data_IF_865915612181
#
_entry.id   IF_865915612181
#
_cell.length_a   1.000
_cell.length_b   1.000
_cell.length_c   1.000
_cell.angle_alpha   90.00
_cell.angle_beta   90.00
_cell.angle_gamma   90.00
#
_symmetry.space_group_name_H-M   'P 1'
#
loop_
_entity.id
_entity.type
_entity.pdbx_description
1 polymer ?
#
# COMPACT_ATOMS: atom_id res chain seq x y z
N UNK A 1 -5.81 -0.03 3.83
CA UNK A 1 -4.42 0.01 4.24
C UNK A 1 -3.36 -0.21 2.76
N UNK A 2 -2.12 0.69 3.04
CA UNK A 2 -1.29 0.92 2.08
C UNK A 2 -1.07 -0.79 1.43
N UNK A 3 -0.36 -1.01 0.66
CA UNK A 3 0.09 -2.37 -0.20
C UNK A 3 0.92 -2.17 -0.88
N UNK A 4 1.66 -2.67 -1.88
CA UNK A 4 2.87 -2.08 -2.49
C UNK A 4 2.74 -1.31 -3.39
N UNK A 5 1.36 -1.21 -4.23
CA UNK A 5 1.90 -0.24 -4.97
C UNK A 5 1.21 1.47 -4.39
N UNK A 6 0.80 1.50 -3.28
CA UNK A 6 0.89 2.81 -2.97
C UNK A 6 2.05 3.12 -1.57
N UNK A 7 3.10 2.25 -1.67
CA UNK A 7 4.62 3.00 -1.05
C UNK A 7 5.91 2.61 -2.16
N UNK A 8 4.99 2.02 -3.36
CA UNK A 8 6.09 2.72 -4.23
C UNK A 8 5.62 3.76 -4.95
N UNK A 9 4.16 4.33 -5.05
CA UNK A 9 4.10 5.83 -5.59
C UNK A 9 3.84 6.65 -4.50
N UNK A 10 4.56 6.28 -3.07
CA UNK A 10 5.37 7.46 -2.57
C UNK A 10 6.35 7.60 -2.51
N UNK A 11 7.18 6.37 -2.86
CA UNK A 11 8.91 6.34 -3.23
C UNK A 11 9.15 7.48 -4.72
N UNK A 12 8.07 7.01 -5.58
CA UNK A 12 7.93 7.90 -6.67
C UNK A 12 7.70 9.61 -5.87
N UNK A 13 6.86 10.04 -5.36
CA UNK A 13 6.21 11.07 -4.91
C UNK A 13 7.45 12.01 -4.90
N UNK A 14 7.86 11.20 -3.37
CA UNK A 14 9.07 11.90 -2.77
C UNK A 14 10.24 12.22 -3.24
N UNK A 15 10.46 11.16 -4.27
CA UNK A 15 11.90 11.51 -5.02
C UNK A 15 11.32 12.59 -6.25
N UNK A 16 10.39 12.68 -6.60
CA UNK A 16 10.00 14.01 -7.86
C UNK A 16 9.99 15.11 -7.24
N UNK A 17 9.31 15.41 -5.84
CA UNK A 17 8.62 16.24 -5.31
C UNK A 17 9.85 17.03 -4.73
N UNK A 18 10.70 16.34 -4.22
CA UNK A 18 12.10 16.78 -3.20
C UNK A 18 13.04 16.67 -4.33
N UNK A 19 12.60 16.55 -5.70
CA UNK A 19 14.38 16.50 -6.14
C UNK A 19 14.36 17.87 -6.41
N UNK A 20 16.15 18.48 -6.40
CA UNK A 20 16.75 19.85 -6.31
C UNK A 20 16.92 20.25 -5.05
N UNK A 21 15.94 20.00 -4.10
CA UNK A 21 15.52 20.52 -2.52
C UNK A 21 16.41 20.38 -1.61
N UNK A 22 17.30 21.00 -1.37
CA UNK A 22 17.91 21.64 -0.35
C UNK A 22 17.16 20.99 1.16
N UNK A 23 17.43 20.38 2.24
CA UNK A 23 16.53 20.32 3.71
C UNK A 23 18.04 20.76 4.93
N UNK A 24 17.50 21.52 5.54
CA UNK A 24 18.32 21.73 7.03
C UNK A 24 17.63 21.40 8.05
N UNK A 25 18.58 21.22 9.02
CA UNK A 25 18.47 21.04 10.24
C UNK A 25 18.09 20.18 11.35
N UNK A 26 17.70 19.82 12.28
CA UNK A 26 17.00 18.38 13.07
C UNK A 26 15.40 17.66 12.32
N UNK A 27 15.81 16.87 12.07
CA UNK A 27 14.70 15.97 12.38
C UNK A 27 13.56 16.00 13.73
N UNK A 28 12.28 16.62 12.86
CA UNK A 28 11.40 16.81 14.36
C UNK A 28 10.44 15.90 14.36
N UNK A 29 10.39 15.24 15.41
CA UNK A 29 9.56 14.14 16.09
C UNK A 29 8.46 15.00 16.73
N UNK A 30 6.90 14.72 16.23
CA UNK A 30 5.68 15.45 17.48
C UNK A 30 5.74 14.56 18.45
N UNK A 31 5.56 15.08 19.73
CA UNK A 31 5.47 14.54 20.87
C UNK A 31 4.53 13.30 21.05
N UNK A 32 3.36 13.53 20.19
CA UNK A 32 2.11 12.56 20.72
C UNK A 32 2.59 11.02 19.92
N UNK A 33 3.54 10.98 18.85
CA UNK A 33 3.90 10.11 18.15
C UNK A 33 4.90 9.10 19.38
N UNK A 34 4.77 7.76 19.44
CA UNK A 34 5.00 6.75 20.36
C UNK A 34 6.28 6.11 19.07
N UNK A 35 6.78 6.60 18.34
CA UNK A 35 7.74 6.00 17.33
C UNK A 35 9.29 6.85 17.82
N UNK A 36 10.32 6.70 17.70
CA UNK A 36 11.84 7.39 17.89
C UNK A 36 11.78 8.02 17.24
N UNK A 37 12.31 8.90 18.32
CA UNK A 37 13.44 10.68 17.76
C UNK A 37 13.97 9.57 16.78
N UNK A 38 14.62 10.84 15.47
CA UNK A 38 15.30 10.54 14.85
C UNK A 38 17.30 11.81 14.98
N UNK A 39 17.76 10.97 15.88
CA UNK A 39 18.71 11.56 15.88
C UNK A 39 19.57 12.18 14.53
N UNK A 40 19.05 13.39 14.22
CA UNK A 40 19.80 13.69 12.92
C UNK A 40 20.05 14.84 12.88
N UNK A 41 21.28 15.78 12.24
CA UNK A 41 20.97 16.78 12.22
C UNK A 41 21.90 17.66 11.31
N UNK A 42 21.90 18.24 10.26
CA UNK A 42 22.78 18.77 9.25
C UNK A 42 22.14 20.05 8.45
N UNK A 43 23.10 21.14 8.33
CA UNK A 43 22.76 22.31 7.91
C UNK A 43 22.51 21.90 6.63
N UNK A 44 23.17 21.36 5.46
CA UNK A 44 22.32 21.19 4.08
C UNK A 44 22.46 19.30 4.05
N UNK A 45 20.96 19.11 3.55
CA UNK A 45 20.90 17.61 3.16
C UNK A 45 20.20 17.43 2.10
N UNK A 46 20.22 16.34 1.43
CA UNK A 46 19.24 15.77 0.30
C UNK A 46 18.38 14.67 0.98
N UNK A 47 17.30 14.17 0.58
CA UNK A 47 15.99 13.48 1.22
C UNK A 47 16.04 12.61 -0.13
N UNK A 48 16.19 10.91 -0.47
CA UNK A 48 15.58 10.27 -1.64
C UNK A 48 14.72 8.88 -1.12
N UNK A 49 14.13 8.50 -1.53
CA UNK A 49 13.08 7.61 -1.25
C UNK A 49 12.95 6.36 -2.15
N UNK A 50 12.94 4.37 -1.70
CA UNK A 50 12.90 3.33 -2.41
C UNK A 50 11.59 2.87 -1.52
N UNK A 51 11.23 1.83 -2.28
CA UNK A 51 10.04 1.35 -1.88
C UNK A 51 10.76 -0.11 -2.22
N UNK A 52 9.76 -1.13 -0.73
CA UNK A 52 10.27 -2.50 -1.10
C UNK A 52 8.76 -3.46 -0.28
N UNK A 53 7.92 -4.05 -1.28
CA UNK A 53 6.62 -4.33 -0.68
C UNK A 53 5.82 -3.37 0.33
N UNK A 54 6.03 -3.34 1.41
CA UNK A 54 4.92 -2.67 2.34
C UNK A 54 5.73 -1.60 2.85
N UNK A 55 7.17 -1.64 2.83
CA UNK A 55 7.64 -0.62 3.19
C UNK A 55 8.83 0.55 2.49
N UNK A 56 9.02 1.16 3.16
CA UNK A 56 9.80 2.48 2.24
C UNK A 56 10.74 3.15 2.68
N UNK A 57 12.01 3.28 2.47
CA UNK A 57 12.82 3.83 3.19
C UNK A 57 13.43 5.03 2.25
N UNK A 58 13.78 5.89 3.30
CA UNK A 58 14.22 7.47 3.23
C UNK A 58 15.76 7.09 3.52
N UNK A 59 16.49 8.12 2.73
CA UNK A 59 17.80 8.83 2.97
C UNK A 59 18.13 9.62 3.20
N UNK A 60 18.13 9.81 3.98
CA UNK A 60 19.05 11.62 4.59
C UNK A 60 20.22 11.92 4.26
N UNK A 61 21.19 12.38 3.13
CA UNK A 61 22.04 12.44 2.81
C UNK A 61 23.09 13.87 2.85
N UNK A 62 23.34 14.22 4.12
CA UNK A 62 24.43 15.29 3.87
C UNK A 62 24.99 15.75 2.49
N UNK A 63 25.16 17.34 2.29
CA UNK A 63 25.79 17.87 1.44
C UNK A 63 27.42 18.53 2.12
N UNK A 64 27.85 18.87 2.37
CA UNK A 64 28.63 19.36 3.07
C UNK A 64 29.76 18.16 3.52
N UNK A 65 30.90 17.75 3.59
CA UNK A 65 31.92 16.50 4.06
C UNK A 65 33.16 17.09 4.90
N UNK A 66 33.35 18.14 4.98
CA UNK A 66 35.04 18.12 5.05
C UNK A 66 35.40 18.38 6.74
N UNK A 67 34.61 18.82 7.39
CA UNK A 67 34.80 18.22 9.39
C UNK A 67 33.63 17.50 9.94
N UNK A 68 33.73 16.72 9.61
CA UNK A 68 32.72 15.56 11.18
C UNK A 68 31.51 16.22 11.34
N UNK A 69 30.55 14.92 10.52
CA UNK A 69 29.02 15.07 11.69
C UNK A 69 28.00 14.48 10.99
N UNK A 70 28.29 14.03 9.80
CA UNK A 70 27.03 12.89 9.27
C UNK A 70 27.07 12.14 8.19
N UNK A 71 26.96 10.26 8.80
CA UNK A 71 26.80 9.55 7.57
C UNK A 71 25.19 9.76 7.19
N UNK A 72 24.83 9.45 6.08
CA UNK A 72 24.22 9.36 5.85
C UNK A 72 23.19 8.59 6.45
N UNK A 73 21.80 8.57 6.56
CA UNK A 73 20.85 8.26 7.65
C UNK A 73 19.96 7.14 7.04
N UNK A 74 19.17 6.17 7.14
CA UNK A 74 18.13 5.83 6.59
C UNK A 74 17.12 5.24 7.61
N UNK A 75 15.70 5.87 7.10
CA UNK A 75 14.64 5.37 7.83
C UNK A 75 13.61 4.49 7.17
N UNK A 76 13.38 3.54 7.70
CA UNK A 76 12.15 2.74 7.19
C UNK A 76 10.80 2.79 8.20
N UNK A 77 10.03 2.84 7.31
CA UNK A 77 8.47 3.33 7.09
C UNK A 77 7.37 2.44 6.92
N UNK A 78 6.73 2.17 7.95
CA UNK A 78 5.59 1.33 7.86
C UNK A 78 4.36 1.97 7.66
N UNK A 79 3.59 2.00 6.78
CA UNK A 79 2.66 3.53 7.08
C UNK A 79 1.06 3.29 7.42
N UNK A 80 0.63 1.64 7.83
CA UNK A 80 -0.09 1.40 9.03
C UNK A 80 -1.47 1.48 8.13
N UNK A 81 -2.50 2.01 8.47
CA UNK A 81 -3.34 2.17 7.49
C UNK A 81 -4.18 3.89 6.89
N UNK A 82 -3.10 5.26 7.85
CA UNK A 82 -3.13 6.28 7.12
C UNK A 82 -1.90 7.14 6.98
N UNK A 83 -0.50 6.52 6.90
CA UNK A 83 0.19 7.05 6.62
C UNK A 83 0.60 7.69 5.60
N UNK A 84 1.15 8.61 5.18
CA UNK A 84 1.43 9.31 3.91
C UNK A 84 2.68 10.64 3.97
N UNK A 85 3.09 10.49 3.10
CA UNK A 85 3.43 12.03 3.19
C UNK A 85 3.58 13.05 2.36
N UNK A 86 3.54 14.27 2.63
CA UNK A 86 3.32 15.43 1.84
C UNK A 86 4.26 16.62 2.32
N UNK A 87 4.73 17.01 0.94
CA UNK A 87 5.49 18.01 1.10
C UNK A 87 4.54 19.18 0.95
N UNK A 88 4.24 20.03 1.77
CA UNK A 88 3.69 21.64 1.77
C UNK A 88 4.01 22.72 2.26
N UNK A 89 3.69 24.61 2.05
CA UNK A 89 4.21 25.23 2.90
C UNK A 89 4.29 25.14 4.41
N UNK A 90 5.24 25.74 4.95
CA UNK A 90 5.39 25.34 6.76
C UNK A 90 3.41 26.21 7.00
N UNK A 91 2.84 26.99 6.50
CA UNK A 91 1.98 27.83 6.79
C UNK A 91 0.42 26.74 6.91
N UNK A 92 1.00 25.63 5.84
CA UNK A 92 -0.44 24.48 5.17
C UNK A 92 0.01 23.10 6.03
N UNK A 93 0.82 23.36 7.41
CA UNK A 93 1.32 21.75 8.36
C UNK A 93 -0.54 21.07 8.61
N UNK A 94 -0.25 19.97 7.92
CA UNK A 94 -1.13 19.27 8.94
C UNK A 94 -1.35 19.10 10.20
N UNK A 95 -2.16 18.55 10.91
CA UNK A 95 -2.28 18.72 12.02
C UNK A 95 -1.75 17.50 12.73
N UNK A 96 -1.56 16.26 12.09
CA UNK A 96 -1.31 15.08 12.61
C UNK A 96 0.31 14.61 11.34
N UNK A 97 0.67 15.54 11.44
CA UNK A 97 2.48 15.43 10.63
C UNK A 97 3.48 15.19 12.15
N UNK A 98 3.44 13.93 12.07
CA UNK A 98 4.34 13.32 13.17
C UNK A 98 5.87 13.03 12.99
N UNK A 99 6.15 13.53 11.87
CA UNK A 99 7.39 13.46 11.75
C UNK A 99 7.77 15.02 10.70
N UNK A 100 8.53 15.80 10.86
CA UNK A 100 9.00 16.64 10.09
C UNK A 100 10.12 16.61 9.29
N UNK A 101 10.99 17.14 8.11
CA UNK A 101 12.09 17.80 7.75
C UNK A 101 11.55 18.82 7.00
N UNK A 102 12.39 20.11 7.25
CA UNK A 102 12.00 21.77 7.20
C UNK A 102 13.27 21.82 5.50
N UNK A 103 13.28 23.09 4.66
CA UNK A 103 13.46 23.01 3.58
C UNK A 103 14.37 24.28 3.48
N UNK A 104 15.51 24.73 3.16
CA UNK A 104 16.36 25.53 3.17
C UNK A 104 16.10 26.19 2.13
N UNK A 105 14.83 26.87 1.83
CA UNK A 105 14.23 28.06 0.82
C UNK A 105 13.69 29.07 1.36
N UNK A 106 13.33 30.28 0.57
CA UNK A 106 13.16 31.57 1.11
C UNK A 106 11.27 31.15 1.34
N UNK A 107 10.83 30.62 0.70
CA UNK A 107 9.77 30.34 1.30
C UNK A 107 9.44 28.53 1.58
N UNK A 108 9.32 28.56 2.88
CA UNK A 108 9.94 27.29 3.73
C UNK A 108 8.64 26.50 3.45
N UNK A 109 9.26 25.24 2.69
CA UNK A 109 8.30 24.35 2.79
C UNK A 109 8.86 23.23 3.94
N UNK A 110 8.13 22.30 4.46
CA UNK A 110 8.13 21.23 4.90
C UNK A 110 7.40 19.56 4.28
N UNK A 111 8.54 18.40 4.30
CA UNK A 111 7.80 17.20 4.18
C UNK A 111 7.54 16.89 5.25
N UNK A 112 6.56 16.01 5.46
CA UNK A 112 5.64 15.62 6.46
C UNK A 112 5.22 14.45 6.43
N UNK A 113 5.69 12.98 7.30
CA UNK A 113 4.86 12.09 7.72
C UNK A 113 3.79 12.43 8.38
N UNK A 114 2.64 12.06 7.76
CA UNK A 114 1.32 12.22 8.11
C UNK A 114 0.52 11.09 8.17
N UNK A 115 0.22 10.80 9.99
CA UNK A 115 -0.52 9.76 10.30
C UNK A 115 -1.61 9.70 11.39
N UNK A 116 -3.04 9.94 10.69
CA UNK A 116 -4.15 10.23 11.66
C UNK A 116 -4.25 9.52 12.79
N UNK A 117 -4.12 7.85 12.25
CA UNK A 117 -4.55 6.82 13.41
C UNK A 117 -3.18 6.18 13.93
N UNK A 118 -2.32 7.06 13.97
CA UNK A 118 -0.78 6.59 14.37
C UNK A 118 -0.26 4.94 14.57
N UNK A 119 -0.54 4.54 13.78
CA UNK A 119 -0.31 2.95 13.17
C UNK A 119 0.74 2.85 12.36
N UNK A 120 1.20 3.72 12.00
CA UNK A 120 2.63 3.74 11.33
C UNK A 120 3.62 3.94 12.21
N UNK A 121 4.88 3.08 11.76
CA UNK A 121 5.53 2.77 12.31
C UNK A 121 7.34 3.35 11.81
N UNK A 122 7.98 4.13 11.89
CA UNK A 122 9.40 4.28 11.63
C UNK A 122 10.53 3.79 12.76
N UNK A 123 11.63 3.12 11.79
CA UNK A 123 12.72 2.55 12.45
C UNK A 123 13.92 3.40 11.91
N UNK A 124 15.08 4.08 12.83
CA UNK A 124 16.18 4.89 12.73
C UNK A 124 17.54 3.96 12.11
N UNK A 125 17.81 4.08 11.14
CA UNK A 125 19.56 3.24 11.33
C UNK A 125 18.98 2.07 10.64
N UNK A 126 17.84 2.06 10.59
CA UNK A 126 17.27 0.52 9.51
C UNK A 126 16.83 0.16 8.15
N UNK A 127 17.08 -1.50 8.04
CA UNK A 127 16.57 -1.81 6.83
C UNK A 127 15.61 -2.53 6.63
N UNK A 128 15.15 -2.99 5.69
CA UNK A 128 14.26 -3.92 5.50
C UNK A 128 14.01 -4.83 6.76
N UNK A 129 12.68 -5.29 7.09
CA UNK A 129 12.20 -5.86 7.57
C UNK A 129 13.14 -7.61 7.17
N UNK A 130 14.40 -8.09 8.30
CA UNK A 130 14.57 -9.47 8.04
C UNK A 130 13.60 -10.54 7.60
N UNK A 131 12.31 -10.67 8.29
CA UNK A 131 11.14 -11.57 7.94
C UNK A 131 10.43 -11.20 6.86
N UNK A 132 10.98 -10.66 5.77
CA UNK A 132 9.86 -10.13 4.90
C UNK A 132 11.28 -10.39 3.30
N UNK A 133 10.02 -11.50 2.55
CA UNK A 133 10.36 -12.04 1.54
C UNK A 133 10.75 -10.62 0.63
N UNK A 134 11.08 -10.71 -1.09
CA UNK A 134 11.28 -10.36 -1.75
C UNK A 134 10.00 -9.81 -2.38
N UNK A 135 9.88 -8.08 -2.87
CA UNK A 135 8.73 -7.61 -3.43
C UNK A 135 8.27 -7.91 -4.15
N UNK A 136 6.72 -8.49 -4.06
CA UNK A 136 6.60 -8.99 -5.70
C UNK A 136 6.30 -7.99 -7.10
N UNK A 137 6.67 -6.85 -6.96
CA UNK A 137 6.84 -5.59 -7.96
C UNK A 137 8.81 -5.84 -8.48
N UNK A 138 9.10 -5.00 -7.64
CA UNK A 138 10.43 -4.89 -7.55
C UNK A 138 11.38 -5.96 -8.05
N UNK A 139 11.20 -7.29 -7.56
CA UNK A 139 12.03 -8.67 -6.98
C UNK A 139 10.92 -9.71 -7.55
N UNK A 140 10.51 -9.75 -8.83
CA UNK A 140 9.66 -10.75 -9.48
C UNK A 140 10.34 -11.98 -9.21
N UNK A 141 11.61 -12.23 -9.90
CA UNK A 141 12.24 -13.25 -9.97
C UNK A 141 12.51 -13.96 -8.95
N UNK A 142 12.98 -13.30 -8.00
CA UNK A 142 13.35 -13.60 -6.45
C UNK A 142 12.19 -14.08 -5.81
N UNK A 143 11.33 -12.94 -5.82
CA UNK A 143 9.75 -13.20 -5.29
C UNK A 143 9.65 -15.14 -5.44
N UNK A 144 9.20 -15.22 -7.06
CA UNK A 144 8.98 -16.17 -7.64
C UNK A 144 9.49 -17.50 -6.97
N UNK A 145 10.98 -16.91 -7.05
CA UNK A 145 11.75 -18.52 -6.45
C UNK A 145 11.80 -18.55 -5.07
N UNK A 146 11.54 -17.43 -4.21
CA UNK A 146 11.36 -17.74 -2.94
C UNK A 146 10.19 -18.64 -2.42
N UNK A 147 9.13 -18.01 -3.27
CA UNK A 147 8.24 -18.85 -3.19
C UNK A 147 7.97 -20.65 -3.25
N UNK A 148 8.50 -21.01 -4.83
CA UNK A 148 8.54 -22.41 -5.17
C UNK A 148 9.33 -22.72 -4.49
N UNK A 149 10.80 -22.33 -4.38
CA UNK A 149 11.85 -22.97 -3.30
C UNK A 149 11.48 -23.64 -1.89
N UNK A 150 10.23 -22.99 -1.36
CA UNK A 150 10.17 -23.50 0.21
C UNK A 150 8.21 -23.82 0.12
N UNK A 151 7.59 -24.32 -0.68
CA UNK A 151 6.50 -24.75 -0.60
C UNK A 151 6.02 -26.07 0.60
N UNK A 152 7.26 -26.61 1.01
CA UNK A 152 7.09 -27.41 2.38
C UNK A 152 6.92 -26.69 3.39
N UNK A 153 7.29 -25.48 3.61
CA UNK A 153 6.63 -24.21 4.88
C UNK A 153 5.20 -24.57 4.68
N UNK A 154 5.26 -24.27 6.63
CA UNK A 154 3.70 -24.26 6.64
C UNK A 154 2.75 -23.46 6.63
N UNK A 155 3.75 -22.21 6.27
CA UNK A 155 2.32 -21.20 5.41
C UNK A 155 1.89 -21.41 4.42
N UNK A 156 1.97 -22.34 3.65
CA UNK A 156 1.44 -23.39 2.57
C UNK A 156 0.23 -24.14 3.01
N UNK A 157 -0.01 -24.67 4.07
CA UNK A 157 -0.78 -25.50 4.38
C UNK A 157 -2.14 -24.60 4.52
N UNK A 158 -2.11 -23.40 4.98
CA UNK A 158 -3.33 -22.85 5.03
C UNK A 158 -4.22 -22.22 4.20
N UNK A 159 -5.31 -21.79 3.85
CA UNK A 159 -5.53 -21.08 2.85
C UNK A 159 -5.08 -20.11 1.98
N UNK A 160 -5.18 -20.35 0.90
CA UNK A 160 -4.37 -19.34 -0.32
C UNK A 160 -4.62 -18.32 0.10
N UNK A 161 -5.83 -17.30 0.29
CA UNK A 161 -6.18 -15.89 0.61
C UNK A 161 -5.22 -15.70 2.17
N UNK A 162 -5.11 -16.57 3.06
CA UNK A 162 -4.50 -16.52 3.49
C UNK A 162 -2.83 -16.32 3.72
N UNK A 163 -2.38 -17.53 2.86
CA UNK A 163 -0.84 -17.31 1.95
C UNK A 163 -0.10 -16.06 1.54
N UNK A 164 -1.66 -15.86 1.06
CA UNK A 164 -1.42 -13.92 -0.23
C UNK A 164 -0.97 -12.94 1.10
N UNK A 165 -1.36 -13.07 2.06
CA UNK A 165 -0.54 -12.62 3.38
C UNK A 165 0.18 -12.03 3.62
N UNK A 166 1.25 -13.58 3.80
CA UNK A 166 2.38 -13.63 4.31
C UNK A 166 3.48 -12.85 3.69
N UNK A 167 4.14 -11.89 4.98
CA UNK A 167 5.11 -11.02 4.02
C UNK A 167 6.40 -11.71 3.90
N UNK A 168 6.55 -12.61 4.16
CA UNK A 168 7.68 -13.58 4.28
C UNK A 168 7.49 -14.04 2.93
N UNK A 169 6.83 -13.82 1.67
CA UNK A 169 6.56 -15.03 0.44
C UNK A 169 6.02 -14.26 -0.48
N UNK A 170 4.81 -13.23 0.17
CA UNK A 170 4.17 -12.13 -0.86
C UNK A 170 4.46 -10.80 -0.21
N UNK A 171 5.53 -10.57 -0.24
CA UNK A 171 5.82 -9.09 0.11
C UNK A 171 5.44 -7.88 -0.42
N UNK A 172 4.46 -6.88 -0.36
CA UNK A 172 3.67 -6.25 -1.02
C UNK A 172 2.14 -6.36 -1.50
N UNK A 173 1.46 -7.88 -1.07
CA UNK A 173 0.22 -8.01 -1.50
C UNK A 173 -0.55 -8.05 0.13
N UNK A 174 -1.76 -7.09 0.22
CA UNK A 174 -2.37 -7.24 0.98
C UNK A 174 -3.76 -7.60 0.45
N UNK A 175 -5.20 -7.32 1.31
CA UNK A 175 -6.56 -7.38 1.26
C UNK A 175 -7.19 -6.86 -0.14
N UNK A 176 -6.78 -6.19 -0.68
CA UNK A 176 -7.34 -5.54 -2.19
C UNK A 176 -6.47 -6.31 -2.90
N UNK A 177 -5.75 -6.54 -3.18
CA UNK A 177 -4.73 -7.46 -3.94
C UNK A 177 -4.96 -8.50 -3.78
N UNK A 178 -5.14 -9.26 -2.63
CA UNK A 178 -5.15 -10.90 -2.47
C UNK A 178 -6.70 -11.19 -3.29
N UNK A 179 -7.47 -10.31 -2.86
CA UNK A 179 -9.15 -10.67 -3.77
C UNK A 179 -8.93 -10.27 -5.20
N UNK A 180 -8.03 -8.77 -5.73
CA UNK A 180 -8.36 -9.23 -7.21
C UNK A 180 -7.18 -10.65 -8.12
N UNK A 181 -6.39 -10.74 -7.19
CA UNK A 181 -5.55 -11.48 -7.68
C UNK A 181 -5.96 -13.54 -7.81
N UNK A 182 -6.73 -13.28 -7.13
CA UNK A 182 -7.91 -14.95 -6.74
C UNK A 182 -8.74 -14.94 -7.93
N UNK A 183 -9.39 -13.42 -8.08
CA UNK A 183 -10.60 -13.47 -8.78
C UNK A 183 -10.32 -13.87 -10.32
N UNK A 184 -9.22 -12.89 -10.75
CA UNK A 184 -8.76 -12.94 -12.00
C UNK A 184 -7.67 -14.36 -12.33
N UNK A 185 -7.30 -14.99 -11.23
CA UNK A 185 -6.70 -16.51 -11.25
C UNK A 185 -7.90 -17.62 -11.11
N UNK A 186 -8.98 -16.71 -11.44
CA UNK A 186 -10.54 -18.28 -10.50
C UNK A 186 -10.01 -18.82 -10.11
N UNK A 187 -9.29 -18.57 -8.85
CA UNK A 187 -9.07 -19.71 -7.48
C UNK A 187 -10.00 -19.16 -6.46
N UNK A 188 -10.65 -20.44 -5.54
CA UNK A 188 -11.11 -20.13 -4.83
C UNK A 188 -10.51 -20.00 -2.93
N UNK A 189 -10.51 -18.92 -2.54
CA UNK A 189 -9.77 -18.39 -1.44
C UNK A 189 -9.42 -19.13 -0.75
N UNK A 190 -10.29 -19.98 -0.24
CA UNK A 190 -10.26 -21.50 0.85
C UNK A 190 -9.63 -22.59 -0.24
N UNK A 191 -8.71 -22.47 -0.98
CA UNK A 191 -8.22 -23.74 -1.79
C UNK A 191 -6.80 -23.45 -0.66
N UNK A 192 -5.95 -25.08 -0.72
CA UNK A 192 -5.10 -25.30 0.43
C UNK A 192 -4.17 -24.48 -0.87
N UNK A 193 -2.98 -23.71 -0.20
CA UNK A 193 -2.32 -22.99 -0.91
C UNK A 193 -1.08 -23.78 -1.37
N UNK A 194 -0.22 -24.84 -0.89
CA UNK A 194 -0.11 -25.96 -1.44
C UNK A 194 -0.03 -26.51 -2.88
N UNK A 195 -1.65 -26.63 -2.34
CA UNK A 195 -2.18 -27.36 -3.71
C UNK A 195 -2.41 -26.83 -5.19
N UNK A 196 -2.44 -25.40 -5.00
CA UNK A 196 -2.35 -24.07 -5.76
C UNK A 196 -1.15 -24.39 -6.26
N UNK A 197 0.01 -23.57 -5.80
CA UNK A 197 1.21 -23.37 -6.18
C UNK A 197 1.97 -24.79 -7.05
N UNK A 198 1.99 -26.26 -6.23
CA UNK A 198 2.50 -27.15 -7.20
C UNK A 198 1.85 -27.04 -8.25
N UNK A 199 0.32 -27.16 -8.53
CA UNK A 199 0.08 -27.57 -9.52
C UNK A 199 1.11 -26.17 -10.90
N UNK A 200 1.04 -25.41 -10.40
CA UNK A 200 1.79 -24.09 -10.99
C UNK A 200 3.00 -24.74 -12.02
N UNK A 201 3.62 -25.45 -11.01
CA UNK A 201 5.07 -25.80 -11.10
C UNK A 201 5.01 -27.44 -11.80
N UNK A 202 4.01 -28.02 -12.11
CA UNK A 202 3.83 -28.99 -12.82
C UNK A 202 3.58 -28.33 -13.95
N UNK A 203 2.82 -27.46 -14.13
CA UNK A 203 2.08 -26.79 -15.24
C UNK A 203 3.77 -26.43 -16.36
N UNK A 204 4.28 -25.78 -15.02
CA UNK A 204 5.85 -25.52 -16.19
C UNK A 204 6.72 -26.29 -16.86
N UNK A 205 6.57 -27.71 -15.99
CA UNK A 205 7.21 -28.96 -16.34
C UNK A 205 6.64 -29.60 -17.75
N UNK A 206 5.81 -29.44 -18.03
CA UNK A 206 4.89 -30.40 -18.78
C UNK A 206 4.78 -29.82 -20.28
N UNK A 207 5.28 -28.49 -20.13
CA UNK A 207 5.04 -27.35 -21.35
C UNK A 207 6.53 -27.64 -22.21
N UNK A 208 6.79 -28.71 -23.28
CA UNK A 208 7.90 -28.82 -24.51
C UNK A 208 7.84 -27.63 -25.49
N UNK A 209 6.87 -26.53 -24.80
CA UNK A 209 6.97 -25.54 -25.82
C UNK A 209 7.72 -24.90 -26.02
N UNK A 210 8.16 -24.27 -27.23
CA UNK A 210 8.76 -23.45 -28.10
C UNK A 210 9.17 -21.63 -26.88
N UNK A 211 10.20 -20.91 -26.85
CA UNK A 211 9.51 -19.95 -25.67
C UNK A 211 8.44 -18.98 -26.44
N UNK A 212 8.94 -18.79 -27.54
CA UNK A 212 7.93 -18.16 -28.91
C UNK A 212 6.56 -18.08 -28.29
N UNK A 213 5.92 -19.69 -28.11
CA UNK A 213 4.58 -20.25 -27.56
C UNK A 213 4.37 -19.97 -25.76
N UNK A 214 5.23 -19.96 -25.09
CA UNK A 214 5.39 -20.00 -24.04
C UNK A 214 4.51 -18.80 -23.68
N UNK A 215 5.92 -17.48 -24.27
CA UNK A 215 4.94 -16.37 -24.04
C UNK A 215 4.02 -15.93 -24.46
N UNK A 216 3.93 -16.30 -25.78
CA UNK A 216 1.99 -16.25 -25.68
C UNK A 216 1.24 -17.12 -24.94
N UNK A 217 1.29 -17.64 -24.74
CA UNK A 217 0.38 -18.49 -24.00
C UNK A 217 -0.12 -18.06 -22.15
N UNK A 218 1.44 -17.58 -21.76
CA UNK A 218 1.27 -16.97 -20.70
C UNK A 218 0.84 -15.57 -20.24
N UNK A 219 0.81 -14.66 -21.64
CA UNK A 219 -0.20 -13.83 -22.04
C UNK A 219 -1.27 -13.64 -22.04
N UNK A 220 -2.07 -14.80 -22.34
CA UNK A 220 -3.42 -15.16 -22.31
C UNK A 220 -3.50 -15.44 -20.62
N UNK A 221 -3.07 -16.13 -19.91
CA UNK A 221 -3.91 -16.79 -18.82
C UNK A 221 -1.87 -16.43 -17.49
N UNK A 222 -2.02 -15.85 -17.13
CA UNK A 222 -0.98 -15.39 -16.20
C UNK A 222 -1.27 -16.58 -14.98
N UNK A 223 0.11 -16.88 -14.46
CA UNK A 223 0.12 -17.80 -13.17
C UNK A 223 -0.73 -17.00 -12.07
N UNK A 224 -1.07 -17.63 -10.84
CA UNK A 224 -1.21 -16.97 -9.40
C UNK A 224 0.15 -15.74 -9.33
N UNK A 225 1.41 -16.39 -9.31
CA UNK A 225 2.53 -15.80 -8.73
C UNK A 225 2.80 -14.36 -10.07
N UNK A 226 2.46 -14.71 -11.20
CA UNK A 226 2.49 -14.10 -11.86
C UNK A 226 1.60 -12.56 -11.97
N UNK A 227 0.46 -12.39 -11.29
CA UNK A 227 -0.65 -11.83 -11.07
C UNK A 227 -0.42 -11.43 -9.67
N UNK A 228 0.21 -11.84 -9.15
CA UNK A 228 0.78 -11.51 -7.77
C UNK A 228 1.88 -10.15 -8.21
N UNK A 229 2.77 -10.30 -9.29
CA UNK A 229 2.98 -9.23 -10.13
C UNK A 229 2.94 -8.22 -10.59
N UNK A 230 2.15 -8.70 -11.44
CA UNK A 230 1.37 -7.74 -12.92
C UNK A 230 -0.04 -7.04 -12.14
N UNK A 231 -0.91 -6.85 -11.40
CA UNK A 231 -1.78 -6.83 -10.65
C UNK A 231 -1.20 -5.58 -9.68
N UNK A 232 -0.33 -5.63 -8.97
CA UNK A 232 0.18 -4.04 -8.29
C UNK A 232 0.41 -3.81 -9.23
N UNK A 233 1.36 -3.73 -10.62
CA UNK A 233 1.83 -2.88 -11.34
C UNK A 233 1.50 -2.07 -12.22
N UNK A 234 -0.21 -2.92 -12.80
CA UNK A 234 -1.37 -2.67 -13.25
C UNK A 234 -1.81 -1.40 -12.52
N UNK A 235 -2.28 -1.41 -10.70
CA UNK A 235 -2.81 -0.81 -9.77
C UNK A 235 -1.39 0.79 -9.81
N UNK A 236 -0.18 0.57 -10.00
CA UNK A 236 0.49 1.91 -10.05
C UNK A 236 0.32 2.43 -10.87
N UNK A 237 -0.03 2.08 -12.51
CA UNK A 237 -0.07 2.85 -13.86
C UNK A 237 -1.53 2.71 -14.01
N UNK A 238 -2.60 2.91 -12.88
CA UNK A 238 -3.92 3.55 -13.53
C UNK A 238 -3.72 5.32 -13.60
N UNK A 239 -3.02 5.86 -12.61
CA UNK A 239 -2.46 7.35 -12.79
C UNK A 239 -1.85 7.84 -13.81
N UNK A 240 -3.12 8.99 -14.64
CA UNK A 240 -2.70 9.59 -15.61
C UNK A 240 -1.94 11.27 -15.15
N UNK A 241 -0.68 10.76 -14.18
CA UNK A 241 0.36 12.02 -14.12
C UNK A 241 0.29 12.29 -12.75
N UNK A 242 -0.27 12.10 -11.68
CA UNK A 242 -0.06 12.77 -10.17
C UNK A 242 -0.67 12.23 -9.34
N UNK A 243 -0.63 10.59 -9.37
CA UNK A 243 -0.82 9.74 -8.54
C UNK A 243 -0.11 9.12 -7.43
N UNK A 244 -0.35 9.92 -6.13
CA UNK A 244 -0.13 9.48 -4.93
C UNK A 244 -0.72 10.14 -3.89
N UNK A 245 -1.58 11.35 -4.41
CA UNK A 245 -2.17 12.27 -3.12
C UNK A 245 -3.31 11.10 -2.64
N UNK A 246 -3.76 10.63 -1.38
CA UNK A 246 -4.43 9.97 -1.02
C UNK A 246 -6.02 11.09 -0.64
N UNK A 247 -5.98 11.95 -1.03
CA UNK A 247 -7.09 12.63 -0.81
C UNK A 247 -7.53 12.96 -2.43
N UNK A 248 -7.12 13.03 -3.15
CA UNK A 248 -7.30 13.50 -4.29
C UNK A 248 -8.66 12.34 -4.87
N UNK A 249 -10.08 12.49 -5.25
CA UNK A 249 -11.04 11.67 -5.52
C UNK A 249 -10.91 11.47 -7.13
N UNK A 250 -10.30 12.22 -8.37
CA UNK A 250 -10.53 11.23 -9.24
C UNK A 250 -9.61 10.07 -9.55
N UNK A 251 -8.39 10.21 -8.62
CA UNK A 251 -7.62 9.01 -8.63
C UNK A 251 -8.27 8.06 -8.00
N UNK A 252 -8.94 8.18 -6.67
CA UNK A 252 -9.90 7.37 -5.98
C UNK A 252 -10.84 6.98 -6.97
N UNK A 253 -11.57 7.31 -8.00
CA UNK A 253 -12.52 6.89 -8.78
C UNK A 253 -11.96 5.98 -9.71
N UNK A 254 -10.86 6.45 -10.40
CA UNK A 254 -10.09 5.53 -11.45
C UNK A 254 -9.49 4.06 -10.52
N UNK A 255 -8.96 4.13 -9.16
CA UNK A 255 -8.84 3.09 -8.76
C UNK A 255 -10.05 1.91 -8.09
N UNK A 256 -11.11 2.56 -8.40
CA UNK A 256 -12.66 1.50 -7.93
C UNK A 256 -12.91 1.15 -8.85
N UNK A 257 -12.74 1.81 -10.30
CA UNK A 257 -13.29 1.49 -11.64
C UNK A 257 -12.44 0.28 -12.21
N UNK A 258 -11.16 0.06 -11.42
CA UNK A 258 -10.17 -1.26 -11.78
C UNK A 258 -10.46 -1.97 -10.63
N UNK A 259 -10.93 -2.07 -9.87
CA UNK A 259 -11.31 -3.44 -8.87
C UNK A 259 -12.56 -3.62 -9.42
N UNK A 260 -12.33 -5.18 -9.71
CA UNK A 260 -13.24 -6.32 -10.14
C UNK A 260 -14.50 -7.16 -9.01
N UNK A 261 -13.17 -7.09 -7.90
CA UNK A 261 -13.67 -7.86 -7.09
C UNK A 261 -13.99 -7.50 -5.16
N UNK A 262 -12.59 -6.64 -4.99
CA UNK A 262 -12.69 -6.46 -3.54
C UNK A 262 -14.24 -5.47 -3.53
N UNK A 263 -14.61 -5.09 -2.58
CA UNK A 263 -15.96 -4.01 -2.14
C UNK A 263 -16.84 -4.11 -3.61
N UNK A 264 -16.73 -4.81 -4.08
CA UNK A 264 -17.62 -4.95 -5.65
C UNK A 264 -18.75 -5.15 -5.24
N UNK A 265 -20.31 -4.68 -5.75
CA UNK A 265 -21.69 -5.36 -5.67
C UNK A 265 -21.73 -6.83 -6.01
N UNK A 266 -22.35 -7.91 -5.29
CA UNK A 266 -22.58 -8.97 -6.13
C UNK A 266 -21.73 -10.09 -5.95
N UNK A 267 -20.72 -9.16 -5.39
CA UNK A 267 -19.09 -10.49 -4.86
C UNK A 267 -19.80 -10.94 -3.46
N UNK A 268 -19.39 -12.53 -3.38
CA UNK A 268 -19.30 -12.80 -2.04
C UNK A 268 -18.14 -12.28 -0.90
N UNK A 269 -18.50 -12.39 0.18
CA UNK A 269 -17.45 -12.48 1.14
C UNK A 269 -17.01 -13.28 2.89
N UNK A 270 -16.31 -13.54 2.72
CA UNK A 270 -16.54 -14.06 4.28
C UNK A 270 -14.51 -13.77 4.78
N UNK A 271 -14.99 -14.40 6.22
CA UNK A 271 -13.65 -14.04 6.99
C UNK A 271 -12.89 -15.32 6.98
N UNK A 272 -11.67 -14.61 6.66
CA UNK A 272 -10.24 -15.73 7.35
C UNK A 272 -10.09 -15.89 8.75
N UNK A 273 -9.45 -16.62 9.19
CA UNK A 273 -8.85 -16.90 10.50
C UNK A 273 -8.08 -15.76 11.15
N UNK A 274 -7.80 -15.03 10.95
CA UNK A 274 -7.44 -13.84 11.22
C UNK A 274 -8.42 -12.34 11.45
N UNK A 275 -9.64 -12.78 10.72
CA UNK A 275 -10.61 -11.76 10.91
C UNK A 275 -10.98 -10.65 9.77
N UNK A 276 -9.88 -11.33 8.78
CA UNK A 276 -10.07 -9.79 7.84
C UNK A 276 -11.14 -10.30 6.72
N UNK A 277 -11.73 -9.65 6.25
CA UNK A 277 -12.85 -9.99 5.34
C UNK A 277 -12.06 -10.64 3.83
N UNK A 278 -12.09 -11.26 2.97
CA UNK A 278 -12.33 -11.90 1.73
C UNK A 278 -12.88 -11.47 0.67
N UNK A 279 -13.13 -11.41 -0.26
CA UNK A 279 -14.10 -10.76 -1.28
C UNK A 279 -13.54 -12.18 -2.69
N UNK A 280 -14.59 -12.82 -2.93
CA UNK A 280 -14.64 -13.28 -4.46
C UNK A 280 -15.80 -13.69 -5.08
N UNK A 281 -15.72 -14.45 -5.91
CA UNK A 281 -16.87 -15.08 -7.10
C UNK A 281 -16.60 -16.73 -7.04
N UNK A 282 -17.89 -17.51 -7.21
CA UNK A 282 -17.95 -18.21 -7.04
C UNK A 282 -18.00 -19.10 -5.52
N UNK A 283 -17.43 -20.75 -5.93
CA UNK A 283 -17.14 -21.44 -4.51
C UNK A 283 -16.18 -20.61 -3.30
N UNK A 284 -15.89 -20.95 -2.58
CA UNK A 284 -15.09 -20.54 -1.23
C UNK A 284 -14.16 -21.62 -1.63
N UNK A 285 -14.07 -22.69 -1.62
CA UNK A 285 -12.95 -24.05 -1.43
C UNK A 285 -13.38 -24.91 -0.41
N UNK A 286 -12.60 -25.60 -0.72
CA UNK A 286 -12.72 -26.83 0.74
C UNK A 286 -12.52 -26.34 2.23
N UNK A 287 -11.60 -25.05 2.74
CA UNK A 287 -11.28 -24.90 4.04
C UNK A 287 -12.04 -23.58 3.82
N UNK A 288 -13.11 -23.15 3.90
CA UNK A 288 -13.63 -22.12 4.07
C UNK A 288 -14.28 -22.70 5.59
N UNK A 289 -14.46 -21.85 6.72
CA UNK A 289 -14.88 -21.68 7.92
C UNK A 289 -16.55 -22.07 8.07
N UNK A 290 -16.49 -23.02 8.48
CA UNK A 290 -17.95 -24.36 8.89
C UNK A 290 -19.06 -23.10 9.91
N UNK A 291 -19.89 -22.75 8.92
CA UNK A 291 -21.06 -21.76 9.53
C UNK A 291 -20.44 -20.24 9.18
N UNK A 292 -19.55 -19.90 8.47
CA UNK A 292 -20.21 -18.55 7.72
C UNK A 292 -20.73 -18.45 6.60
N UNK A 293 -21.50 -17.83 7.22
CA UNK A 293 -22.82 -17.20 6.29
C UNK A 293 -22.24 -16.08 5.30
N UNK A 294 -21.88 -16.66 4.11
CA UNK A 294 -21.46 -15.50 2.78
C UNK A 294 -22.86 -14.63 2.81
N UNK A 295 -21.84 -12.97 3.15
CA UNK A 295 -22.54 -12.19 3.00
C UNK A 295 -22.50 -11.34 1.58
N UNK A 296 -23.64 -11.28 1.27
CA UNK A 296 -23.41 -10.62 -0.15
C UNK A 296 -23.36 -8.89 -0.06
N UNK A 297 -22.82 -8.07 -0.43
CA UNK A 297 -22.75 -6.54 -0.38
C UNK A 297 -24.08 -6.19 -1.22
N UNK A 298 -24.90 -6.11 -0.70
CA UNK A 298 -26.22 -5.21 -1.07
C UNK A 298 -25.95 -3.74 -1.86
N UNK A 299 -26.79 -3.97 -3.26
CA UNK A 299 -26.58 -2.27 -3.88
C UNK A 299 -27.63 -1.61 -2.80
N UNK A 300 -27.34 -0.63 -2.45
CA UNK A 300 -28.19 0.89 -2.17
C UNK A 300 -28.60 1.54 -3.18
N UNK A 301 -29.83 1.87 -2.86
CA UNK A 301 -30.50 2.74 -4.60
C UNK A 301 -29.76 4.00 -4.18
N UNK A 302 -29.23 4.59 -5.44
CA UNK A 302 -28.66 6.27 -4.78
C UNK A 302 -29.96 6.75 -4.09
N UNK A 303 -29.05 7.41 -3.08
CA UNK A 303 -29.89 8.12 -2.59
C UNK A 303 -29.94 9.65 -3.01
N UNK A 304 -30.73 10.46 -3.73
CA UNK A 304 -30.85 11.22 -4.46
C UNK A 304 -30.34 12.43 -3.40
N UNK A 305 -29.64 13.43 -3.97
CA UNK A 305 -28.59 14.82 -3.18
C UNK A 305 -29.61 15.25 -2.69
N UNK A 306 -29.67 15.32 -1.10
CA UNK A 306 -30.69 16.02 -0.52
C UNK A 306 -30.10 17.73 -0.88
N UNK A 307 -30.58 18.01 -1.78
CA UNK A 307 -30.97 19.89 -1.61
C UNK A 307 -30.48 20.63 -0.34
N UNK A 308 -29.91 21.02 0.09
CA UNK A 308 -30.39 22.27 1.16
C UNK A 308 -30.58 23.30 0.76
N UNK A 309 -31.98 22.98 1.07
CA UNK A 309 -32.89 24.34 0.95
C UNK A 309 -32.30 25.39 1.82
N UNK A 310 -31.30 26.47 1.55
CA UNK A 310 -31.10 27.33 2.85
C UNK A 310 -32.58 28.19 3.19
N UNK A 311 -33.58 27.69 4.37
CA UNK A 311 -34.65 28.80 4.82
C UNK A 311 -33.81 29.78 6.00
N UNK A 312 -33.23 31.08 5.32
CA UNK A 312 -33.32 31.82 6.63
C UNK A 312 -33.75 31.75 7.37
N UNK A 313 -33.57 31.26 8.53
CA UNK A 313 -34.29 31.96 10.15
C UNK A 313 -34.69 33.69 10.36
N UNK A 314 -35.01 34.33 10.10
CA UNK A 314 -34.66 35.82 10.27
C UNK A 314 -35.40 35.97 11.82
N UNK A 315 -34.57 36.45 12.95
CA UNK A 315 -34.76 36.43 14.28
C UNK A 315 -36.00 37.68 14.70
N UNK A 316 -37.02 37.69 15.21
CA UNK A 316 -37.55 38.71 15.48
C UNK A 316 -36.81 39.73 16.97
N UNK A 317 -36.88 41.03 16.37
CA UNK A 317 -36.45 41.90 17.46
C UNK A 317 -37.64 41.86 18.04
N UNK A 318 -37.52 41.92 19.54
CA UNK A 318 -38.16 42.56 20.66
C UNK A 318 -38.10 43.69 21.15
N UNK A 319 -38.97 44.65 20.46
CA UNK A 319 -39.08 46.21 21.16
C UNK A 319 -39.33 46.24 22.40
N UNK A 320 -38.61 46.96 23.40
CA UNK A 320 -39.22 47.11 24.87
C UNK A 320 -40.07 48.22 25.23
N UNK A 321 -41.20 47.57 25.13
CA UNK A 321 -42.41 48.59 26.29
C UNK A 321 -43.68 47.91 26.61
N UNK A 322 -44.26 47.74 27.74
CA UNK A 322 -45.39 46.45 28.67
C UNK A 322 -45.17 45.90 29.80
#
# INVERSE_FOLDING_TARGET
MPEGPELFQASRYINTECAGITFTGKVEKFEVSKNPEVPFESDAYRISAVSRGKELKLTLTPLQREDSKGRPMDLVFRFGMTGNFKLVPVSDMPKHAHLRFYTQEKLARVLCYVDVRRFGKWEVDGTWQADRGPCVMLEYEQFRDNVLRNLSDKAFNKPICEALLNQKFFNGVGNYLRAEILHRSKIPPFEKARTVLEELQRGLQVSGATLSKKVKLKRKNPDLLEACHLLPMEAVNLGGGKGYDPTNREDAAIFVEWLHCYSVPGMKSLRDANGRTIWFQGDPGPLAPKGGKSQKKKTQPKSKPAVQSSKLRRRPSRDPNG
#
